data_IF_089539182876
#
_entry.id   IF_089539182876
#
_cell.length_a   1.000
_cell.length_b   1.000
_cell.length_c   1.000
_cell.angle_alpha   90.00
_cell.angle_beta   90.00
_cell.angle_gamma   90.00
#
_symmetry.space_group_name_H-M   'P 1'
#
loop_
_entity.id
_entity.type
_entity.pdbx_description
1 polymer ?
#
# COMPACT_ATOMS: atom_id res chain seq x y z
N UNK A 1 -4.49 13.80 20.48
CA UNK A 1 -4.54 12.51 19.38
C UNK A 1 -3.56 13.23 18.03
N UNK A 2 -2.19 12.97 18.38
CA UNK A 2 -1.83 12.84 16.73
C UNK A 2 -1.93 12.65 15.60
N UNK A 3 -2.36 14.41 15.13
CA UNK A 3 -3.27 14.26 13.47
C UNK A 3 -1.65 13.62 12.50
N UNK A 4 -1.46 12.63 12.07
CA UNK A 4 -0.42 12.30 11.59
C UNK A 4 -0.56 13.02 10.01
N UNK A 5 -0.13 14.18 9.49
CA UNK A 5 -0.08 14.51 7.75
C UNK A 5 0.57 13.69 7.26
N UNK A 6 0.18 13.01 6.17
CA UNK A 6 1.32 12.41 5.35
C UNK A 6 1.19 13.59 3.86
N UNK A 7 2.49 14.13 3.94
CA UNK A 7 2.62 15.02 3.07
C UNK A 7 3.54 14.45 2.07
N UNK A 8 3.06 15.10 0.78
CA UNK A 8 4.23 14.62 -0.21
C UNK A 8 5.47 14.57 0.00
N UNK A 9 5.95 14.62 0.81
CA UNK A 9 7.18 14.88 1.21
C UNK A 9 8.13 13.69 1.77
N UNK A 10 6.70 13.10 2.67
CA UNK A 10 6.62 11.62 3.42
C UNK A 10 6.44 10.39 2.55
N UNK A 11 6.09 10.43 1.28
CA UNK A 11 5.40 9.38 0.48
C UNK A 11 5.44 9.52 -1.07
N UNK A 12 6.44 8.46 -1.43
CA UNK A 12 7.12 8.12 -2.69
C UNK A 12 5.97 7.05 -3.46
N UNK A 13 5.83 7.42 -4.52
CA UNK A 13 5.00 5.96 -5.28
C UNK A 13 6.03 5.78 -6.48
N UNK A 14 6.16 4.96 -6.44
CA UNK A 14 7.24 3.89 -7.47
C UNK A 14 6.23 2.67 -7.84
N UNK A 15 6.86 2.50 -9.14
CA UNK A 15 6.50 1.89 -10.29
C UNK A 15 7.50 0.59 -10.35
N UNK A 16 7.32 -0.81 -10.13
CA UNK A 16 8.60 -1.68 -10.05
C UNK A 16 8.04 -2.48 -10.89
N UNK A 17 8.85 -2.44 -12.22
CA UNK A 17 8.35 -4.07 -12.86
C UNK A 17 8.80 -5.06 -12.47
N UNK A 18 8.12 -6.15 -13.48
CA UNK A 18 8.86 -7.20 -12.34
C UNK A 18 8.01 -7.99 -11.06
N UNK A 19 7.27 -7.54 -10.58
CA UNK A 19 6.18 -7.73 -9.23
C UNK A 19 6.02 -8.86 -10.39
N UNK A 20 5.52 -10.11 -9.73
CA UNK A 20 4.19 -11.03 -10.35
C UNK A 20 2.76 -9.93 -10.55
N UNK A 21 2.13 -10.40 -10.90
CA UNK A 21 0.74 -10.38 -11.13
C UNK A 21 -0.27 -10.34 -10.13
N UNK A 22 0.10 -11.33 -9.68
CA UNK A 22 -0.27 -11.28 -8.44
C UNK A 22 -0.55 -10.72 -6.82
N UNK A 23 1.14 -9.36 -7.10
CA UNK A 23 0.56 -8.81 -6.28
C UNK A 23 0.79 -7.18 -7.08
N UNK A 24 -1.21 -6.62 -6.28
CA UNK A 24 -1.64 -5.45 -6.90
C UNK A 24 -0.55 -4.49 -6.58
N UNK A 25 0.04 -4.55 -5.63
CA UNK A 25 1.09 -3.05 -4.81
C UNK A 25 1.12 -3.43 -2.81
N UNK A 26 2.39 -2.58 -3.14
CA UNK A 26 2.78 -2.81 -1.44
C UNK A 26 2.91 -1.69 -1.11
N UNK A 27 3.32 -1.54 0.45
CA UNK A 27 3.62 -0.11 0.88
C UNK A 27 4.89 -0.62 2.22
N UNK A 28 6.10 0.17 1.77
CA UNK A 28 7.11 -0.14 2.58
C UNK A 28 7.15 1.35 3.42
N UNK A 29 7.60 1.40 5.39
CA UNK A 29 8.15 2.34 5.87
C UNK A 29 9.38 2.11 6.60
N UNK A 30 10.13 3.42 6.27
CA UNK A 30 11.57 3.57 6.22
C UNK A 30 11.78 4.51 6.61
N UNK A 31 11.98 4.72 7.99
CA UNK A 31 12.37 6.15 9.05
C UNK A 31 11.48 7.24 8.72
N UNK A 32 10.18 6.83 9.13
CA UNK A 32 8.88 7.87 8.94
C UNK A 32 8.74 7.73 6.97
N UNK A 33 9.61 7.44 6.28
CA UNK A 33 9.02 7.85 4.53
C UNK A 33 8.37 6.45 4.46
N UNK A 34 7.05 6.82 3.66
CA UNK A 34 6.16 5.83 2.90
C UNK A 34 6.63 5.81 1.62
N UNK A 35 6.68 4.24 1.35
CA UNK A 35 6.98 4.33 -0.51
C UNK A 35 6.01 3.13 -0.47
N UNK A 36 5.06 3.65 -1.69
CA UNK A 36 3.83 2.72 -2.14
C UNK A 36 4.23 2.14 -3.62
N UNK A 37 4.43 0.70 -3.61
CA UNK A 37 4.77 -0.20 -4.73
C UNK A 37 3.49 0.20 -5.30
N UNK A 38 3.45 -0.11 -6.72
CA UNK A 38 2.59 -0.45 -7.47
C UNK A 38 2.97 -1.14 -8.86
N UNK A 39 1.96 -1.95 -8.88
CA UNK A 39 2.49 -3.02 -10.78
C UNK A 39 1.91 -2.77 -11.76
N UNK A 40 3.00 -2.13 -12.56
CA UNK A 40 2.81 -1.54 -13.78
C UNK A 40 1.64 -2.42 -14.41
N UNK A 41 1.94 -3.79 -14.33
CA UNK A 41 1.53 -5.06 -15.19
C UNK A 41 -0.07 -4.77 -14.99
N UNK A 42 -0.76 -4.11 -13.98
CA UNK A 42 -2.16 -4.03 -13.87
C UNK A 42 -2.97 -2.47 -14.11
N UNK A 43 -3.99 -2.66 -14.75
CA UNK A 43 -4.83 -1.42 -15.42
C UNK A 43 -4.63 -0.47 -14.39
N UNK A 44 -4.64 0.56 -14.82
CA UNK A 44 -4.87 1.81 -14.47
C UNK A 44 -5.39 1.99 -12.78
N UNK A 45 -6.83 1.71 -13.01
CA UNK A 45 -8.27 1.86 -12.54
C UNK A 45 -7.54 0.94 -11.16
N UNK A 46 -7.16 -0.34 -11.46
CA UNK A 46 -6.57 -1.40 -10.51
C UNK A 46 -5.39 -0.85 -9.27
N UNK A 47 -4.52 -0.13 -10.39
CA UNK A 47 -3.38 0.78 -10.10
C UNK A 47 -3.91 1.86 -8.71
N UNK A 48 -4.98 2.84 -9.57
CA UNK A 48 -5.71 3.65 -8.55
C UNK A 48 -6.31 3.33 -7.73
N UNK A 49 -7.28 2.27 -7.37
CA UNK A 49 -7.99 1.82 -6.20
C UNK A 49 -6.06 1.27 -5.23
N UNK A 50 -5.89 0.27 -5.45
CA UNK A 50 -4.67 -0.03 -5.06
C UNK A 50 -4.12 1.41 -4.20
N UNK A 51 -3.55 2.52 -4.80
CA UNK A 51 -3.09 3.53 -4.17
C UNK A 51 -3.82 3.72 -3.14
N UNK A 52 -5.46 4.49 -3.61
CA UNK A 52 -6.03 4.49 -2.32
C UNK A 52 -5.97 4.13 -1.66
N UNK A 53 -6.19 2.42 -1.32
CA UNK A 53 -6.14 1.54 -0.62
C UNK A 53 -5.20 1.78 0.36
N UNK A 54 -3.88 1.95 -0.12
CA UNK A 54 -2.49 1.68 0.17
C UNK A 54 -2.43 3.13 1.18
N UNK A 55 -2.71 4.58 0.75
CA UNK A 55 -3.16 5.85 1.65
C UNK A 55 -3.97 5.82 2.48
N UNK A 56 -4.69 5.18 2.52
CA UNK A 56 -5.73 4.76 3.58
C UNK A 56 -5.01 4.24 4.90
N UNK A 57 -4.48 2.86 4.64
CA UNK A 57 -3.53 2.36 5.47
C UNK A 57 -2.46 2.90 6.33
N UNK A 58 -1.63 3.94 5.28
CA UNK A 58 -0.98 4.92 5.86
C UNK A 58 -1.24 6.00 7.35
N UNK A 59 -2.27 6.68 6.51
CA UNK A 59 -3.00 7.39 7.42
C UNK A 59 -3.64 7.13 8.79
N UNK A 60 -4.31 6.07 8.66
CA UNK A 60 -4.17 5.44 9.70
C UNK A 60 -3.47 4.36 10.44
N UNK A 61 -2.21 4.32 10.35
CA UNK A 61 -1.57 4.14 10.92
C UNK A 61 -1.60 2.21 10.89
N UNK A 62 -2.23 1.77 9.83
CA UNK A 62 -2.40 0.46 9.71
C UNK A 62 -1.14 -0.77 9.59
N UNK A 63 0.21 0.13 9.73
CA UNK A 63 1.00 -0.77 9.39
C UNK A 63 1.73 -1.42 11.21
N UNK A 64 1.64 -0.08 12.06
CA UNK A 64 1.58 -0.85 13.43
C UNK A 64 0.51 -1.46 14.24
N UNK A 65 -0.85 -1.82 13.46
CA UNK A 65 -1.83 -3.14 13.46
C UNK A 65 -1.14 -4.01 12.51
N UNK A 66 -0.23 -4.93 12.69
CA UNK A 66 -0.68 -6.15 11.97
C UNK A 66 -1.93 -6.91 11.92
N UNK A 67 -2.69 -6.54 11.05
CA UNK A 67 -3.95 -6.26 10.32
C UNK A 67 -3.43 -7.18 9.29
N UNK A 68 -2.87 -8.99 9.96
CA UNK A 68 -2.70 -9.91 8.80
C UNK A 68 -4.40 -10.22 8.40
N UNK A 69 -5.39 -10.09 8.73
CA UNK A 69 -7.04 -10.45 8.81
C UNK A 69 -7.09 -10.34 7.02
N UNK A 70 -6.66 -9.99 6.37
CA UNK A 70 -6.82 -9.94 5.29
C UNK A 70 -6.39 -10.91 3.94
N UNK A 71 -5.46 -11.56 4.19
CA UNK A 71 -5.23 -12.55 3.16
C UNK A 71 -6.06 -14.14 4.09
N UNK A 72 -6.45 -14.40 5.02
CA UNK A 72 -6.77 -15.42 5.38
C UNK A 72 -8.28 -15.81 5.08
N UNK A 73 -9.35 -15.03 3.39
CA UNK A 73 -10.35 -15.22 3.17
C UNK A 73 -10.20 -15.98 1.54
N UNK A 74 -9.20 -16.05 0.86
CA UNK A 74 -9.10 -16.71 -0.32
C UNK A 74 -8.84 -17.90 -0.10
N UNK A 75 -8.35 -18.33 0.66
CA UNK A 75 -8.28 -19.84 1.18
C UNK A 75 -9.16 -20.94 1.96
N UNK A 76 -10.12 -20.55 2.01
CA UNK A 76 -11.02 -21.40 2.38
C UNK A 76 -12.61 -20.71 1.48
N UNK A 77 -12.79 -21.14 0.29
CA UNK A 77 -13.73 -21.26 -0.52
C UNK A 77 -13.88 -22.36 -1.31
#
# INVERSE_FOLDING_TARGET
>A
MKKYRLTNDNCRYVYLPGIPPKIKGFVMEEDGYYTVVLNPALSADTNKKTKLHEIKHILRRDFDKLDCDRVESEARA
#
